data_IF_336793651701
#
_entry.id   IF_336793651701
#
_cell.length_a   1.000
_cell.length_b   1.000
_cell.length_c   1.000
_cell.angle_alpha   90.00
_cell.angle_beta   90.00
_cell.angle_gamma   90.00
#
_symmetry.space_group_name_H-M   'P 1'
#
loop_
_entity.id
_entity.type
_entity.pdbx_description
1 polymer ?
#
# COMPACT_ATOMS: atom_id res chain seq x y z
N UNK A 1 -25.03 5.36 13.45
CA UNK A 1 -24.03 4.96 13.64
C UNK A 1 -22.69 4.71 13.02
N UNK A 2 -21.49 5.19 13.88
CA UNK A 2 -20.61 5.27 12.69
C UNK A 2 -20.00 4.18 12.63
N UNK A 3 -19.42 3.35 10.92
CA UNK A 3 -19.08 2.17 10.94
C UNK A 3 -17.41 3.11 11.00
N UNK A 4 -16.46 2.03 11.60
CA UNK A 4 -15.01 2.28 10.72
C UNK A 4 -14.50 1.20 10.48
N UNK A 5 -13.81 1.15 9.26
CA UNK A 5 -12.94 0.53 9.06
C UNK A 5 -11.65 0.72 9.42
N UNK A 6 -10.60 -0.07 9.96
CA UNK A 6 -10.02 -0.27 10.71
C UNK A 6 -8.44 -0.74 10.22
N UNK A 7 -7.79 0.07 9.74
CA UNK A 7 -6.61 -0.16 9.05
C UNK A 7 -5.16 -0.07 9.90
N UNK A 8 -4.47 -1.33 9.78
CA UNK A 8 -3.31 -1.36 10.53
C UNK A 8 -2.19 -1.64 9.68
N UNK A 9 -1.19 -1.11 10.51
CA UNK A 9 0.71 -1.46 9.29
C UNK A 9 0.35 -2.77 8.78
N UNK A 10 0.30 -2.66 7.42
CA UNK A 10 0.95 -3.60 6.66
C UNK A 10 -0.62 -4.80 6.02
N UNK A 11 -1.54 -3.68 6.34
CA UNK A 11 -2.70 -4.32 5.49
C UNK A 11 -2.30 -3.83 4.28
N UNK A 12 -3.28 -4.42 3.19
CA UNK A 12 -3.46 -4.18 1.95
C UNK A 12 -4.43 -3.53 1.73
N UNK A 13 -4.71 -2.76 1.09
CA UNK A 13 -5.95 -1.71 0.90
C UNK A 13 -6.16 -1.24 -0.54
N UNK A 14 -7.60 -1.38 -0.68
CA UNK A 14 -8.10 -0.25 -2.13
C UNK A 14 -8.38 0.72 -1.93
N UNK A 15 -7.85 1.61 -3.09
CA UNK A 15 -8.43 3.12 -2.61
C UNK A 15 -8.08 3.81 -4.07
N UNK A 16 -8.88 4.94 -4.22
CA UNK A 16 -8.10 5.80 -5.24
C UNK A 16 -6.92 6.64 -5.52
N UNK A 17 -5.99 6.31 -6.13
CA UNK A 17 -4.54 6.93 -6.22
C UNK A 17 -4.97 7.85 -7.41
N UNK A 18 -4.63 9.19 -7.02
CA UNK A 18 -4.12 9.79 -8.58
C UNK A 18 -2.86 10.33 -8.32
N UNK A 19 -2.04 9.73 -7.96
CA UNK A 19 -0.62 9.94 -7.64
C UNK A 19 0.41 10.44 -9.30
N UNK A 20 -0.08 9.92 -10.11
CA UNK A 20 0.63 10.34 -11.81
C UNK A 20 -0.39 11.25 -12.21
N UNK A 21 -1.90 10.52 -11.96
CA UNK A 21 -2.72 11.73 -13.39
C UNK A 21 -4.24 11.48 -12.48
N UNK A 22 -3.90 13.29 -12.34
CA UNK A 22 -5.01 13.73 -11.50
C UNK A 22 -6.59 13.50 -12.00
N UNK A 23 -6.92 13.25 -13.37
CA UNK A 23 -7.71 12.88 -14.19
C UNK A 23 -7.91 11.87 -13.42
N UNK A 24 -7.45 10.98 -13.14
CA UNK A 24 -7.65 8.96 -12.92
C UNK A 24 -8.07 9.24 -12.04
N UNK A 25 -9.38 8.51 -11.42
CA UNK A 25 -9.61 7.90 -10.24
C UNK A 25 -9.71 6.31 -10.19
N UNK A 26 -8.96 5.94 -10.81
CA UNK A 26 -8.70 4.61 -11.00
C UNK A 26 -8.05 3.86 -9.15
N UNK A 27 -8.88 2.84 -9.00
CA UNK A 27 -8.77 2.40 -7.75
C UNK A 27 -7.93 1.29 -7.55
N UNK A 28 -6.68 1.32 -6.84
CA UNK A 28 -5.46 0.71 -6.70
C UNK A 28 -5.03 0.09 -5.24
N UNK A 29 -4.11 -0.47 -5.52
CA UNK A 29 -3.81 -1.03 -3.95
C UNK A 29 -2.45 -0.64 -3.51
N UNK A 30 -2.16 -0.42 -2.38
CA UNK A 30 -1.10 0.12 -1.36
C UNK A 30 -1.08 -1.00 -0.30
N UNK A 31 -0.01 -0.45 0.96
CA UNK A 31 0.52 -1.10 1.61
C UNK A 31 -0.12 0.06 2.78
N UNK A 32 -0.85 0.01 4.36
CA UNK A 32 -0.22 0.73 5.04
C UNK A 32 0.88 0.37 5.72
N UNK A 33 1.71 1.59 5.64
CA UNK A 33 2.91 1.58 6.68
C UNK A 33 2.97 2.26 8.17
N UNK A 34 1.89 3.54 8.20
CA UNK A 34 1.37 4.09 9.61
C UNK A 34 0.55 4.45 9.41
N UNK A 35 -0.51 4.96 10.67
CA UNK A 35 -1.32 5.56 10.75
C UNK A 35 -0.85 7.09 11.47
N UNK A 36 -1.73 8.05 11.17
CA UNK A 36 -1.30 9.65 11.84
C UNK A 36 -2.72 10.15 12.40
N UNK A 37 -3.74 10.11 13.42
CA UNK A 37 -4.86 10.31 13.27
C UNK A 37 -5.85 9.87 12.04
N UNK A 38 -6.45 10.36 11.68
CA UNK A 38 -7.56 10.55 10.43
C UNK A 38 -6.78 9.81 9.03
N UNK A 39 -5.89 9.89 8.83
CA UNK A 39 -4.52 9.98 7.46
C UNK A 39 -4.21 8.51 7.96
N UNK A 40 -3.48 7.55 6.95
CA UNK A 40 -2.77 6.42 6.35
C UNK A 40 -1.61 6.95 5.77
N UNK A 41 -0.62 6.43 6.17
CA UNK A 41 0.40 6.49 5.71
C UNK A 41 0.69 5.02 4.85
N UNK A 42 1.11 5.39 3.50
CA UNK A 42 1.22 4.35 2.67
C UNK A 42 2.06 4.13 1.70
N UNK A 43 2.47 3.27 0.62
CA UNK A 43 3.18 2.89 -0.35
C UNK A 43 2.50 2.10 -1.39
N UNK A 44 2.19 3.13 -2.63
CA UNK A 44 1.46 2.06 -3.45
C UNK A 44 1.99 0.86 -4.14
N UNK A 45 1.02 0.34 -4.18
CA UNK A 45 1.84 -0.96 -5.28
C UNK A 45 1.24 -1.36 -6.72
N UNK A 46 1.87 -1.94 -7.50
CA UNK A 46 1.81 -1.58 -8.72
C UNK A 46 2.23 -3.15 -9.94
N UNK A 47 1.31 -3.60 -10.55
CA UNK A 47 1.30 -4.67 -11.76
C UNK A 47 2.42 -4.53 -12.37
N UNK A 48 2.76 -2.97 -12.82
CA UNK A 48 3.68 -2.73 -13.48
C UNK A 48 5.05 -2.56 -12.96
N UNK A 49 6.02 -3.85 -13.16
CA UNK A 49 6.68 -4.21 -11.99
C UNK A 49 8.00 -3.41 -12.24
N UNK A 50 8.61 -2.89 -13.56
CA UNK A 50 9.65 -2.18 -13.71
C UNK A 50 9.24 -0.81 -13.22
N UNK A 51 8.25 -0.27 -12.70
CA UNK A 51 7.82 0.84 -12.08
C UNK A 51 8.12 0.82 -10.77
N UNK A 52 8.31 -0.43 -10.22
CA UNK A 52 8.46 -0.47 -8.50
C UNK A 52 10.24 -1.10 -8.06
N UNK A 53 10.07 -0.95 -6.59
CA UNK A 53 11.89 -0.59 -6.07
C UNK A 53 11.82 -2.36 -5.65
N UNK A 54 10.57 -2.48 -5.59
CA UNK A 54 10.72 -4.37 -5.54
C UNK A 54 9.66 -5.26 -5.38
N UNK A 55 9.47 -6.59 -5.76
CA UNK A 55 8.58 -7.24 -6.32
C UNK A 55 8.17 -8.32 -4.75
N UNK A 56 6.69 -8.00 -4.62
CA UNK A 56 6.36 -8.89 -3.64
C UNK A 56 6.42 -10.74 -4.30
N UNK A 57 7.14 -11.23 -3.15
CA UNK A 57 8.05 -13.27 -3.15
C UNK A 57 5.86 -13.29 -3.08
N UNK A 58 5.12 -12.83 -1.97
CA UNK A 58 4.07 -13.41 -1.58
C UNK A 58 2.39 -12.75 -2.17
N UNK A 59 3.02 -12.10 -3.03
CA UNK A 59 1.51 -11.39 -3.78
C UNK A 59 0.23 -11.76 -3.64
N UNK A 60 -0.02 -13.46 -3.67
CA UNK A 60 -1.52 -14.09 -3.74
C UNK A 60 -1.80 -14.23 -2.23
N UNK A 61 -1.43 -14.39 -1.36
CA UNK A 61 -1.42 -14.14 -0.40
C UNK A 61 -1.27 -12.78 0.81
N UNK A 62 -1.18 -11.56 -0.39
CA UNK A 62 -1.64 -10.30 0.38
C UNK A 62 -3.14 -9.77 -0.27
N UNK A 63 -3.81 -11.23 -1.15
CA UNK A 63 -5.07 -10.68 -1.68
C UNK A 63 -5.10 -9.83 -2.77
N UNK A 64 -4.05 -9.74 -3.57
CA UNK A 64 -3.62 -9.64 -5.02
C UNK A 64 -3.66 -10.45 -5.91
N UNK A 65 -4.18 -10.44 -7.22
CA UNK A 65 -4.65 -10.97 -8.00
C UNK A 65 -3.67 -11.31 -9.43
N UNK A 66 -2.76 -10.35 -9.23
CA UNK A 66 -1.28 -10.23 -10.08
C UNK A 66 -0.16 -10.29 -9.40
N UNK A 67 0.72 -10.56 -10.21
CA UNK A 67 2.66 -10.31 -9.69
C UNK A 67 2.38 -8.78 -9.37
N UNK A 68 2.93 -8.03 -8.29
CA UNK A 68 2.85 -6.59 -8.11
C UNK A 68 4.29 -6.64 -7.34
N UNK A 69 4.56 -5.30 -7.20
CA UNK A 69 5.68 -4.38 -6.57
C UNK A 69 5.25 -3.85 -5.56
N UNK A 70 6.33 -3.07 -4.87
CA UNK A 70 5.86 -1.95 -4.50
C UNK A 70 6.74 -0.78 -4.37
N UNK A 71 6.30 0.49 -5.06
CA UNK A 71 6.90 1.80 -5.40
C UNK A 71 7.63 2.62 -3.71
N UNK A 72 8.62 3.21 -4.53
CA UNK A 72 9.29 3.74 -3.47
C UNK A 72 8.38 4.99 -3.76
N UNK A 73 7.59 5.28 -3.29
CA UNK A 73 6.65 6.69 -3.06
C UNK A 73 5.66 6.41 -1.74
N UNK A 74 5.71 7.68 -1.00
CA UNK A 74 5.14 7.55 0.04
C UNK A 74 3.91 8.77 -0.05
N UNK A 75 2.72 8.33 0.67
CA UNK A 75 1.44 9.24 0.18
C UNK A 75 0.93 9.11 1.86
N UNK A 76 0.10 10.49 2.26
CA UNK A 76 -0.70 10.60 3.13
C UNK A 76 -1.99 10.70 2.65
N UNK A 77 -3.13 9.77 2.69
CA UNK A 77 -4.46 9.93 2.33
C UNK A 77 -5.30 9.87 4.08
N UNK A 78 -6.62 10.34 3.75
CA UNK A 78 -7.99 10.47 4.75
C UNK A 78 -8.08 8.97 4.65
N UNK A 79 -8.16 8.22 5.58
CA UNK A 79 -8.63 6.72 5.93
C UNK A 79 -10.17 6.51 5.82
N UNK A 80 -10.53 7.62 5.42
CA UNK A 80 -11.97 7.53 4.76
C UNK A 80 -12.85 7.07 3.35
N UNK A 81 -11.31 7.60 2.78
CA UNK A 81 -10.99 6.83 1.22
C UNK A 81 -10.70 5.54 0.87
N UNK A 82 -10.38 4.68 1.96
CA UNK A 82 -10.05 3.15 1.66
C UNK A 82 -11.06 2.96 1.21
N UNK A 83 -11.37 2.02 0.11
CA UNK A 83 -12.50 1.08 -0.37
C UNK A 83 -12.45 -0.53 0.47
N UNK A 84 -11.64 -1.15 0.76
CA UNK A 84 -11.56 -2.27 1.49
C UNK A 84 -10.16 -2.78 1.81
N UNK A 85 -10.38 -3.14 2.49
CA UNK A 85 -8.77 -4.17 3.10
C UNK A 85 -9.08 -5.90 2.11
N UNK A 86 -8.06 -5.90 1.41
CA UNK A 86 -7.99 -6.93 0.64
C UNK A 86 -7.27 -8.27 1.46
N UNK A 87 -6.35 -8.12 2.22
CA UNK A 87 -5.21 -8.71 2.75
C UNK A 87 -4.09 -8.11 3.58
N UNK A 88 -3.22 -9.06 3.80
CA UNK A 88 -2.22 -8.09 4.61
C UNK A 88 -0.68 -8.63 3.91
N UNK A 89 0.47 -8.18 4.27
CA UNK A 89 1.63 -8.74 3.68
C UNK A 89 1.98 -9.76 4.23
N UNK A 90 2.48 -11.06 3.35
CA UNK A 90 3.00 -11.77 4.22
C UNK A 90 4.42 -11.35 4.67
N UNK A 91 4.89 -11.82 5.63
CA UNK A 91 5.97 -11.75 6.67
C UNK A 91 7.25 -11.71 5.90
N UNK A 92 7.64 -12.17 5.02
CA UNK A 92 8.54 -12.32 4.19
C UNK A 92 8.88 -10.64 3.71
N UNK A 93 7.23 -10.49 2.57
CA UNK A 93 7.24 -9.43 2.42
C UNK A 93 7.80 -8.16 3.09
N UNK A 94 6.85 -8.26 4.04
CA UNK A 94 6.74 -6.86 5.20
C UNK A 94 8.28 -6.72 5.74
N UNK A 95 9.25 -8.26 5.87
CA UNK A 95 10.71 -8.09 6.04
C UNK A 95 11.57 -6.90 4.61
N UNK A 96 10.82 -7.08 3.87
CA UNK A 96 11.72 -6.24 2.87
C UNK A 96 11.44 -5.37 2.72
N UNK A 97 10.39 -4.70 2.82
CA UNK A 97 9.38 -3.64 3.12
C UNK A 97 9.90 -2.66 4.41
N UNK A 98 9.92 -2.86 5.21
CA UNK A 98 11.16 -2.42 6.63
C UNK A 98 12.31 -1.99 6.10
N UNK A 99 13.46 -3.16 5.58
CA UNK A 99 14.70 -2.84 4.95
C UNK A 99 14.29 -1.85 3.80
N UNK A 100 13.36 -1.64 2.42
CA UNK A 100 13.46 -0.63 2.15
C UNK A 100 13.24 1.02 2.40
N UNK A 101 11.73 0.56 2.99
CA UNK A 101 11.70 1.84 3.86
C UNK A 101 12.80 2.51 4.67
N UNK A 102 13.80 1.87 5.43
CA UNK A 102 14.98 2.33 6.31
C UNK A 102 15.76 2.61 5.14
N UNK A 103 16.29 2.09 3.62
CA UNK A 103 17.05 2.93 2.89
C UNK A 103 16.72 3.93 2.42
N UNK A 104 14.99 3.91 2.16
CA UNK A 104 14.45 4.94 1.18
C UNK A 104 14.47 6.44 2.53
N UNK A 105 14.66 6.28 3.68
CA UNK A 105 14.11 7.24 4.47
C UNK A 105 15.53 7.43 4.88
N UNK A 106 16.75 6.84 4.91
CA UNK A 106 17.86 6.71 5.77
C UNK A 106 17.70 7.04 7.29
N UNK A 107 17.26 5.79 7.79
CA UNK A 107 16.76 5.54 8.99
C UNK A 107 18.20 4.68 9.71
#
# INVERSE_FOLDING_TARGET
MTYSMTCSRNDVILLPIPFTDLTSRKVRPAVVIGVSGADLLLVPISSQLANTDFELLHWQAAGLNVSCGVKAQLASVAHNRVIKIVGRLHPIDVETLNKRLRTWLQL
#
